data_IF_743947565967
#
_entry.id   IF_743947565967
#
_cell.length_a   1.000
_cell.length_b   1.000
_cell.length_c   1.000
_cell.angle_alpha   90.00
_cell.angle_beta   90.00
_cell.angle_gamma   90.00
#
_symmetry.space_group_name_H-M   'P 1'
#
loop_
_entity.id
_entity.type
_entity.pdbx_description
1 polymer ?
#
# COMPACT_ATOMS: atom_id res chain seq x y z
N UNK A 1 -34.86 -9.95 -8.32
CA UNK A 1 -34.87 -9.58 -6.74
C UNK A 1 -33.66 -10.90 -6.42
N UNK A 2 -32.94 -10.72 -6.94
CA UNK A 2 -31.82 -11.84 -6.20
C UNK A 2 -30.59 -11.21 -7.08
N UNK A 3 -29.24 -10.47 -6.98
CA UNK A 3 -27.94 -10.38 -7.65
C UNK A 3 -27.69 -9.15 -6.92
N UNK A 4 -27.62 -8.78 -5.66
CA UNK A 4 -27.43 -7.20 -5.09
C UNK A 4 -26.87 -7.56 -3.70
N UNK A 5 -25.67 -8.65 -3.50
CA UNK A 5 -25.27 -8.80 -2.43
C UNK A 5 -23.63 -9.48 -2.10
N UNK A 6 -22.68 -9.24 -3.39
CA UNK A 6 -21.84 -9.66 -3.47
C UNK A 6 -20.40 -9.08 -4.29
N UNK A 7 -20.50 -7.51 -3.61
CA UNK A 7 -19.35 -6.51 -4.06
C UNK A 7 -18.98 -6.04 -3.01
N UNK A 8 -19.03 -6.28 -1.54
CA UNK A 8 -17.79 -5.48 -0.36
C UNK A 8 -17.17 -6.25 0.25
N UNK A 9 -16.46 -7.46 -0.41
CA UNK A 9 -15.63 -8.03 0.32
C UNK A 9 -14.21 -8.15 -0.70
N UNK A 10 -13.89 -6.43 -0.92
CA UNK A 10 -12.57 -6.97 -1.39
C UNK A 10 -11.81 -5.69 -1.18
N UNK A 11 -11.44 -5.04 0.51
CA UNK A 11 -10.60 -3.34 0.79
C UNK A 11 -9.93 -4.21 2.04
N UNK A 12 -9.76 -5.65 2.86
CA UNK A 12 -9.28 -5.68 4.14
C UNK A 12 -8.01 -6.88 4.63
N UNK A 13 -7.68 -7.04 3.55
CA UNK A 13 -6.39 -8.36 3.40
C UNK A 13 -4.56 -7.90 3.63
N UNK A 14 -4.57 -6.37 3.46
CA UNK A 14 -3.18 -6.08 3.77
C UNK A 14 -3.40 -4.97 5.13
N UNK A 15 -3.78 -4.67 5.92
CA UNK A 15 -3.96 -3.93 6.95
C UNK A 15 -3.15 -4.86 8.09
N UNK A 16 -2.72 -6.16 8.44
CA UNK A 16 -2.19 -6.56 10.06
C UNK A 16 -0.42 -6.57 9.96
N UNK A 17 0.08 -6.24 9.43
CA UNK A 17 1.38 -6.38 9.40
C UNK A 17 2.22 -5.16 8.64
N UNK A 18 1.43 -3.82 9.21
CA UNK A 18 2.31 -2.67 8.61
C UNK A 18 1.86 -1.42 10.10
N UNK A 19 2.36 -1.83 11.47
CA UNK A 19 2.38 -0.65 12.45
C UNK A 19 3.67 0.01 12.46
N UNK A 20 3.91 0.74 12.30
CA UNK A 20 4.91 1.96 11.89
C UNK A 20 6.28 1.93 13.45
N UNK A 21 7.43 1.82 13.43
CA UNK A 21 8.23 2.34 14.14
C UNK A 21 7.85 3.85 14.29
N UNK A 22 7.38 4.10 15.44
CA UNK A 22 8.19 5.73 15.92
C UNK A 22 7.72 5.65 17.86
N UNK A 23 8.84 5.79 18.00
CA UNK A 23 9.00 5.75 19.77
C UNK A 23 9.53 7.23 19.57
N UNK A 24 8.51 8.42 20.70
CA UNK A 24 8.57 9.11 21.23
C UNK A 24 8.85 9.08 22.55
N UNK A 25 10.68 9.74 22.88
CA UNK A 25 11.17 9.40 24.23
C UNK A 25 10.28 10.80 24.90
N UNK A 26 9.51 10.60 26.06
CA UNK A 26 9.14 11.25 26.79
C UNK A 26 9.52 11.16 28.49
N UNK A 27 10.32 12.14 28.56
CA UNK A 27 11.02 12.41 29.81
C UNK A 27 10.15 12.36 31.25
N UNK A 28 10.85 11.60 32.57
CA UNK A 28 9.94 11.47 33.66
C UNK A 28 10.12 12.46 34.38
N UNK A 29 9.26 12.63 34.61
CA UNK A 29 8.93 13.65 36.05
C UNK A 29 7.96 13.19 36.95
N UNK A 30 8.38 13.21 37.99
CA UNK A 30 7.66 12.72 39.72
C UNK A 30 6.80 13.25 39.81
N UNK A 31 5.51 12.56 40.07
CA UNK A 31 4.43 13.28 41.06
C UNK A 31 4.03 12.31 42.14
N UNK A 32 4.44 13.01 43.31
CA UNK A 32 4.03 12.38 44.78
C UNK A 32 2.44 12.24 44.99
N UNK A 33 2.05 10.96 46.40
CA UNK A 33 1.13 10.78 46.50
C UNK A 33 -0.26 11.52 47.01
N UNK A 34 -1.63 11.62 46.74
CA UNK A 34 -2.65 11.85 46.96
C UNK A 34 -3.66 10.56 47.71
N UNK A 35 -3.62 10.79 48.31
CA UNK A 35 -5.12 10.13 49.11
C UNK A 35 -5.83 9.17 48.77
N UNK A 36 -6.24 8.20 49.92
CA UNK A 36 -7.29 7.38 49.94
C UNK A 36 -8.63 7.86 49.46
N UNK A 37 -9.52 7.06 48.95
CA UNK A 37 -11.06 6.76 49.46
C UNK A 37 -11.93 5.86 47.88
N UNK A 38 -11.98 4.86 48.35
CA UNK A 38 -13.24 4.06 47.91
C UNK A 38 -12.96 2.10 48.03
N UNK A 39 -13.69 2.23 48.93
CA UNK A 39 -14.83 1.67 48.86
C UNK A 39 -14.78 0.36 47.86
N UNK A 40 -15.04 -1.07 48.83
CA UNK A 40 -15.64 -1.87 48.92
C UNK A 40 -16.36 -2.82 47.37
N UNK A 41 -15.75 -2.10 46.16
CA UNK A 41 -16.14 -2.23 45.04
C UNK A 41 -15.18 -3.34 44.24
N UNK A 42 -14.21 -3.94 44.67
CA UNK A 42 -13.22 -4.36 44.07
C UNK A 42 -13.29 -5.61 43.64
N UNK A 43 -13.96 -6.16 45.16
CA UNK A 43 -13.66 -7.39 45.16
C UNK A 43 -14.85 -8.37 44.43
N UNK A 44 -16.03 -7.59 44.00
CA UNK A 44 -17.36 -7.77 43.07
C UNK A 44 -16.84 -8.18 41.92
N UNK A 45 -15.82 -7.75 41.65
CA UNK A 45 -15.48 -7.39 39.71
C UNK A 45 -13.75 -8.29 39.24
N UNK A 46 -13.56 -9.04 40.56
CA UNK A 46 -12.67 -10.34 40.16
C UNK A 46 -12.92 -11.36 40.07
N UNK A 47 -14.29 -11.45 40.65
CA UNK A 47 -14.69 -13.19 40.44
C UNK A 47 -15.98 -12.76 38.88
N UNK A 48 -16.35 -11.14 38.33
CA UNK A 48 -16.66 -11.70 37.11
C UNK A 48 -15.63 -11.59 36.06
N UNK A 49 -14.63 -11.33 35.99
CA UNK A 49 -13.15 -11.30 34.90
C UNK A 49 -12.94 -12.82 34.51
N UNK A 50 -13.45 -13.86 35.70
CA UNK A 50 -12.79 -14.97 35.73
C UNK A 50 -14.19 -15.96 34.89
N UNK A 51 -15.05 -15.53 34.44
CA UNK A 51 -16.29 -16.42 33.65
C UNK A 51 -16.04 -16.27 32.58
N UNK A 52 -15.71 -15.06 31.93
CA UNK A 52 -16.17 -14.64 30.60
C UNK A 52 -14.17 -14.95 29.59
N UNK A 53 -13.29 -15.25 30.37
CA UNK A 53 -12.04 -15.70 30.17
C UNK A 53 -12.44 -17.07 29.20
N UNK A 54 -13.32 -17.65 29.72
CA UNK A 54 -13.81 -19.01 29.60
C UNK A 54 -14.13 -19.19 27.85
N UNK A 55 -14.60 -18.05 27.21
CA UNK A 55 -15.17 -17.93 26.02
C UNK A 55 -14.10 -17.85 24.74
N UNK A 56 -12.42 -17.84 24.45
CA UNK A 56 -11.40 -17.94 24.01
C UNK A 56 -10.71 -19.16 23.56
N UNK A 57 -10.66 -19.66 24.65
CA UNK A 57 -10.21 -21.54 25.20
C UNK A 57 -10.76 -22.54 23.56
N UNK A 58 -12.16 -22.78 23.59
CA UNK A 58 -12.18 -23.28 22.48
C UNK A 58 -11.84 -23.02 21.04
N UNK A 59 -11.98 -21.79 21.15
CA UNK A 59 -11.20 -21.46 19.15
C UNK A 59 -10.23 -21.63 18.70
N UNK A 60 -8.93 -22.34 19.67
CA UNK A 60 -8.07 -22.47 20.06
C UNK A 60 -7.67 -24.17 20.05
N UNK A 61 -8.70 -24.78 20.75
CA UNK A 61 -8.40 -26.14 20.73
C UNK A 61 -8.62 -26.78 19.43
N UNK A 62 -7.42 -27.74 19.22
CA UNK A 62 -6.64 -27.90 17.97
C UNK A 62 -7.36 -29.45 17.72
N UNK A 63 -8.46 -29.79 16.77
CA UNK A 63 -8.87 -30.59 16.64
C UNK A 63 -7.49 -31.66 16.58
N UNK A 64 -8.18 -33.08 17.56
CA UNK A 64 -7.69 -34.30 18.22
C UNK A 64 -7.20 -35.05 16.37
N UNK A 65 -8.40 -35.20 16.06
CA UNK A 65 -8.37 -36.55 14.56
C UNK A 65 -8.37 -35.97 13.48
N UNK A 66 -8.14 -34.28 13.55
CA UNK A 66 -8.29 -34.23 12.11
C UNK A 66 -7.83 -34.06 11.10
N UNK A 67 -8.28 -34.36 9.96
CA UNK A 67 -7.43 -34.31 8.64
C UNK A 67 -6.12 -33.52 8.43
N UNK A 68 -5.21 -34.12 7.67
CA UNK A 68 -4.36 -32.51 7.08
C UNK A 68 -5.04 -31.63 6.41
N UNK A 69 -5.78 -31.50 5.87
CA UNK A 69 -6.90 -30.70 5.24
C UNK A 69 -7.69 -29.77 6.34
N UNK A 70 -8.26 -30.42 7.18
CA UNK A 70 -9.35 -29.69 8.26
C UNK A 70 -8.39 -29.21 9.54
N UNK A 71 -6.49 -29.48 9.46
CA UNK A 71 -5.88 -28.21 10.18
C UNK A 71 -5.44 -26.93 9.36
N UNK A 72 -5.17 -27.48 8.45
CA UNK A 72 -4.95 -26.10 7.59
C UNK A 72 -5.88 -25.35 7.59
N UNK A 73 -7.51 -25.82 7.61
CA UNK A 73 -8.38 -24.70 7.47
C UNK A 73 -8.51 -24.08 9.21
N UNK A 74 -8.08 -25.02 9.71
CA UNK A 74 -8.08 -24.49 11.33
C UNK A 74 -7.06 -23.60 11.70
N UNK A 75 -6.45 -23.57 10.84
CA UNK A 75 -5.06 -22.34 10.79
C UNK A 75 -5.50 -21.04 10.09
N UNK A 76 -6.25 -21.34 9.31
CA UNK A 76 -6.29 -20.22 8.32
C UNK A 76 -7.60 -19.31 9.03
N UNK A 77 -8.70 -20.02 10.14
CA UNK A 77 -9.88 -19.61 10.71
C UNK A 77 -8.84 -19.00 11.94
N UNK A 78 -8.20 -19.82 12.49
CA UNK A 78 -7.23 -18.99 13.61
C UNK A 78 -6.75 -17.76 13.35
N UNK A 79 -6.02 -17.61 12.65
CA UNK A 79 -5.09 -16.25 11.71
C UNK A 79 -5.98 -15.08 11.72
N UNK A 80 -7.43 -15.45 11.52
CA UNK A 80 -8.44 -14.44 11.16
C UNK A 80 -9.02 -13.84 12.59
N UNK A 81 -9.06 -14.93 13.82
CA UNK A 81 -9.38 -14.72 14.86
C UNK A 81 -8.98 -13.16 15.10
N UNK A 82 -9.76 -12.48 15.67
CA UNK A 82 -9.48 -11.25 16.44
C UNK A 82 -9.46 -10.90 17.97
N UNK A 83 -8.58 -10.66 18.07
CA UNK A 83 -8.62 -10.45 19.97
C UNK A 83 -9.85 -9.28 19.94
N UNK A 84 -10.78 -9.67 21.24
CA UNK A 84 -11.87 -9.05 21.60
C UNK A 84 -11.56 -7.79 22.50
N UNK A 85 -10.08 -8.19 23.05
CA UNK A 85 -8.83 -7.16 24.29
C UNK A 85 -9.18 -6.06 23.20
N UNK A 86 -8.83 -5.08 23.85
CA UNK A 86 -8.46 -3.30 23.96
C UNK A 86 -7.36 -3.39 24.15
N UNK A 87 -6.72 -3.56 25.25
CA UNK A 87 -5.89 -3.65 26.17
C UNK A 87 -4.30 -4.27 25.30
N UNK A 88 -3.06 -3.86 24.91
CA UNK A 88 -1.73 -4.10 24.13
C UNK A 88 -1.65 -5.39 25.12
N UNK A 89 -1.95 -5.55 26.73
CA UNK A 89 -1.48 -6.76 26.80
C UNK A 89 -2.28 -7.97 26.96
N UNK A 90 -3.63 -7.70 26.65
CA UNK A 90 -4.89 -9.00 25.88
C UNK A 90 -4.53 -9.14 25.21
N UNK A 91 -3.98 -7.64 23.71
CA UNK A 91 -3.68 -8.25 22.56
C UNK A 91 -2.60 -9.49 22.25
N UNK A 92 -1.77 -9.09 23.25
CA UNK A 92 -0.51 -10.07 23.01
C UNK A 92 -0.99 -11.86 23.63
N UNK A 93 -1.38 -11.25 25.20
CA UNK A 93 -2.35 -12.94 25.46
C UNK A 93 -2.92 -13.52 24.03
N UNK A 94 -4.33 -12.90 23.52
CA UNK A 94 -4.82 -13.70 22.42
C UNK A 94 -3.36 -14.00 21.23
N UNK A 95 -2.49 -13.15 20.96
CA UNK A 95 -1.72 -13.27 19.92
C UNK A 95 -0.71 -14.78 20.19
N UNK A 96 -0.41 -15.16 21.90
CA UNK A 96 0.11 -16.42 22.23
C UNK A 96 -0.77 -17.14 21.90
N UNK A 97 -1.85 -17.22 22.42
CA UNK A 97 -3.12 -18.54 22.44
C UNK A 97 -3.04 -18.71 20.75
N UNK A 98 -3.34 -18.30 19.91
CA UNK A 98 -3.52 -17.85 18.61
C UNK A 98 -1.85 -18.98 17.91
N UNK A 99 -0.63 -18.18 18.79
CA UNK A 99 0.33 -18.75 17.75
C UNK A 99 0.43 -20.54 18.48
N UNK A 100 0.42 -20.71 19.48
CA UNK A 100 0.32 -22.14 20.36
C UNK A 100 -0.65 -23.03 19.54
N UNK A 101 -1.51 -22.75 19.02
CA UNK A 101 -2.88 -23.32 18.35
C UNK A 101 -2.36 -23.55 16.74
N UNK A 102 -1.68 -22.76 16.25
CA UNK A 102 -1.06 -22.82 15.11
C UNK A 102 0.57 -23.93 14.93
N UNK A 103 0.96 -23.66 15.57
CA UNK A 103 2.19 -24.63 16.38
C UNK A 103 1.65 -25.82 16.16
N UNK A 104 0.73 -25.98 17.32
CA UNK A 104 0.72 -27.43 17.31
C UNK A 104 -0.21 -28.12 16.52
N UNK A 105 -1.17 -27.35 15.72
CA UNK A 105 -1.33 -28.09 14.32
C UNK A 105 -0.52 -27.92 13.04
N UNK A 106 0.43 -27.06 13.07
CA UNK A 106 1.57 -27.51 12.07
C UNK A 106 2.18 -29.06 12.76
N UNK A 107 2.47 -29.31 14.27
CA UNK A 107 2.92 -30.64 14.57
C UNK A 107 2.06 -31.24 14.31
N UNK A 108 0.84 -31.14 14.44
CA UNK A 108 -0.02 -32.38 13.99
C UNK A 108 0.01 -32.93 12.40
N UNK A 109 0.17 -31.47 11.95
CA UNK A 109 0.12 -31.91 10.19
C UNK A 109 0.81 -32.96 9.95
N UNK A 110 2.64 -32.72 10.53
CA UNK A 110 3.79 -33.23 9.86
C UNK A 110 4.16 -34.45 10.71
N UNK A 111 3.19 -34.81 11.86
CA UNK A 111 3.20 -36.35 12.67
C UNK A 111 2.59 -37.31 11.27
N UNK A 112 1.43 -36.70 10.74
CA UNK A 112 0.39 -37.43 9.84
C UNK A 112 0.99 -37.53 8.70
N UNK A 113 2.51 -37.08 8.16
CA UNK A 113 3.25 -37.69 7.31
C UNK A 113 2.64 -37.19 6.27
N UNK A 114 2.60 -36.04 5.69
CA UNK A 114 1.74 -35.62 4.67
C UNK A 114 2.46 -35.35 3.20
N UNK A 115 2.06 -35.52 2.51
CA UNK A 115 3.00 -34.68 1.01
C UNK A 115 3.56 -33.92 1.30
N UNK A 116 4.58 -33.88 0.56
CA UNK A 116 5.99 -32.91 0.17
C UNK A 116 5.50 -31.43 0.56
N UNK A 117 4.78 -31.07 -0.66
CA UNK A 117 3.77 -29.58 -0.32
C UNK A 117 3.26 -29.15 0.81
N UNK A 118 2.32 -29.97 1.40
CA UNK A 118 1.80 -29.84 2.91
C UNK A 118 3.14 -29.71 3.91
N UNK A 119 3.67 -30.66 3.75
CA UNK A 119 4.72 -30.54 4.67
C UNK A 119 5.33 -29.56 4.66
N UNK A 120 5.92 -28.95 4.14
CA UNK A 120 6.68 -27.29 3.66
C UNK A 120 5.76 -26.38 3.78
N UNK A 121 4.51 -26.81 3.57
CA UNK A 121 3.26 -25.34 3.68
C UNK A 121 3.55 -25.83 5.43
N UNK A 122 3.28 -26.51 5.91
CA UNK A 122 3.04 -26.52 7.30
C UNK A 122 4.44 -26.04 8.15
N UNK A 123 5.24 -26.57 7.81
CA UNK A 123 6.28 -25.95 8.47
C UNK A 123 6.87 -24.52 8.21
N UNK A 124 6.51 -24.33 6.82
CA UNK A 124 6.50 -22.70 6.55
C UNK A 124 5.38 -21.53 7.62
N UNK A 125 4.47 -22.20 8.07
CA UNK A 125 3.24 -21.62 9.18
C UNK A 125 4.07 -21.76 10.58
N UNK A 126 4.33 -22.53 10.91
CA UNK A 126 5.05 -22.84 12.06
C UNK A 126 6.13 -21.66 12.11
N UNK A 127 7.37 -21.59 11.12
CA UNK A 127 8.00 -20.51 10.79
C UNK A 127 7.68 -19.27 11.29
N UNK A 128 6.87 -18.82 10.43
CA UNK A 128 5.60 -17.41 10.74
C UNK A 128 5.48 -17.04 12.20
N UNK A 129 4.77 -17.76 12.63
CA UNK A 129 4.01 -18.32 14.07
C UNK A 129 5.38 -17.87 14.88
N UNK A 130 6.19 -19.03 15.15
CA UNK A 130 7.26 -18.73 15.86
C UNK A 130 7.79 -17.35 15.44
N UNK A 131 8.19 -16.71 14.33
CA UNK A 131 8.93 -15.40 14.40
C UNK A 131 7.93 -14.11 14.87
N UNK A 132 6.64 -14.68 14.75
CA UNK A 132 5.49 -13.87 15.37
C UNK A 132 5.82 -13.33 16.88
N UNK A 133 6.01 -15.17 17.53
CA UNK A 133 5.81 -15.26 18.81
C UNK A 133 7.57 -14.12 19.63
N UNK A 134 8.62 -14.34 18.79
CA UNK A 134 9.75 -13.93 19.32
C UNK A 134 9.56 -12.62 19.19
N UNK A 135 8.92 -11.59 18.42
CA UNK A 135 8.80 -10.28 17.97
C UNK A 135 7.32 -10.15 19.30
N UNK A 136 6.76 -10.59 19.63
CA UNK A 136 6.11 -9.61 20.97
C UNK A 136 5.91 -10.16 22.16
N UNK A 137 6.47 -11.61 22.34
CA UNK A 137 6.79 -12.04 23.49
C UNK A 137 8.20 -12.87 23.43
N UNK A 138 9.39 -11.93 23.60
CA UNK A 138 10.62 -12.72 23.04
C UNK A 138 11.17 -13.56 24.09
N UNK A 139 10.85 -13.39 25.25
CA UNK A 139 11.45 -14.71 26.48
C UNK A 139 11.15 -15.76 25.75
N UNK A 140 9.68 -16.32 25.85
CA UNK A 140 9.42 -17.75 25.35
C UNK A 140 9.56 -17.59 23.73
N UNK A 141 9.17 -16.82 22.80
CA UNK A 141 9.54 -16.83 21.57
C UNK A 141 11.16 -16.85 21.01
N UNK A 142 11.97 -16.74 21.72
CA UNK A 142 13.50 -16.65 21.40
C UNK A 142 14.14 -18.61 21.43
N UNK A 143 13.63 -19.30 22.57
CA UNK A 143 13.72 -20.76 22.27
C UNK A 143 12.98 -21.47 21.46
N UNK A 144 12.17 -20.97 21.89
CA UNK A 144 11.25 -22.55 20.49
C UNK A 144 11.72 -21.98 18.87
N UNK A 145 11.81 -20.57 18.72
CA UNK A 145 12.01 -20.30 17.46
C UNK A 145 13.58 -20.76 17.18
N UNK A 146 14.51 -20.64 18.22
CA UNK A 146 15.64 -21.44 17.83
C UNK A 146 15.50 -22.84 17.77
N UNK A 147 14.99 -23.72 18.63
CA UNK A 147 14.56 -24.81 18.40
C UNK A 147 14.55 -25.76 17.33
N UNK A 148 13.22 -25.04 16.73
CA UNK A 148 12.39 -25.45 15.66
C UNK A 148 13.66 -24.97 14.32
N UNK A 149 14.69 -23.63 14.42
CA UNK A 149 15.33 -23.77 13.72
C UNK A 149 16.74 -24.85 13.46
N UNK A 150 17.41 -24.74 14.64
CA UNK A 150 17.98 -26.41 14.62
C UNK A 150 17.94 -27.55 14.15
N UNK A 151 16.44 -27.84 14.41
CA UNK A 151 15.43 -28.94 13.76
C UNK A 151 15.73 -28.91 12.18
N UNK A 152 15.21 -28.06 11.61
CA UNK A 152 14.98 -27.68 10.51
C UNK A 152 16.52 -27.38 9.64
N UNK A 153 18.16 -27.03 10.61
CA UNK A 153 18.80 -27.21 9.65
C UNK A 153 19.49 -28.35 10.08
N UNK A 154 19.28 -29.02 10.90
CA UNK A 154 19.63 -30.85 10.43
C UNK A 154 18.64 -31.63 9.17
N UNK A 155 17.65 -31.07 9.05
CA UNK A 155 17.02 -31.74 7.52
C UNK A 155 17.79 -31.79 6.63
N UNK A 156 18.00 -32.43 5.38
CA UNK A 156 18.63 -33.02 4.77
C UNK A 156 17.69 -32.81 3.10
N UNK A 157 16.48 -32.49 3.12
CA UNK A 157 15.10 -32.86 2.29
C UNK A 157 15.65 -31.60 1.50
N UNK A 158 15.98 -31.58 0.14
CA UNK A 158 15.98 -30.58 -1.00
C UNK A 158 15.15 -29.64 -0.17
N UNK A 159 13.91 -29.75 -0.53
CA UNK A 159 12.33 -28.69 -0.21
C UNK A 159 12.56 -28.08 0.97
N UNK A 160 13.27 -28.85 2.28
CA UNK A 160 13.38 -27.66 3.08
C UNK A 160 14.54 -26.90 3.24
N UNK A 161 15.73 -26.89 2.70
CA UNK A 161 16.48 -26.37 2.39
C UNK A 161 16.32 -25.21 1.19
N UNK A 162 15.60 -25.32 0.48
CA UNK A 162 14.78 -24.79 -0.28
C UNK A 162 13.89 -23.51 0.27
N UNK A 163 12.95 -23.80 0.73
CA UNK A 163 12.44 -23.18 1.76
C UNK A 163 13.12 -22.29 2.49
N UNK A 164 14.38 -22.65 3.49
CA UNK A 164 15.06 -21.87 4.69
C UNK A 164 16.09 -21.18 3.99
N UNK A 165 16.32 -21.17 2.23
CA UNK A 165 17.02 -20.37 1.24
C UNK A 165 15.99 -19.40 1.16
N UNK A 166 14.76 -19.70 0.86
CA UNK A 166 13.54 -18.59 0.50
C UNK A 166 13.20 -17.58 2.20
N UNK A 167 13.27 -18.67 2.74
CA UNK A 167 13.04 -17.36 3.93
C UNK A 167 14.20 -16.62 4.23
N UNK A 168 15.11 -17.10 4.66
CA UNK A 168 16.52 -15.93 4.75
C UNK A 168 16.54 -15.31 3.44
N UNK A 169 16.55 -15.04 2.33
CA UNK A 169 16.20 -14.32 1.39
C UNK A 169 15.30 -12.85 1.64
N UNK A 170 13.57 -13.06 1.55
CA UNK A 170 12.80 -12.56 2.08
C UNK A 170 13.04 -11.89 3.32
N UNK A 171 13.85 -12.87 4.41
CA UNK A 171 14.61 -11.84 5.99
C UNK A 171 15.36 -10.26 5.31
N UNK A 172 16.28 -10.84 4.42
CA UNK A 172 17.39 -10.37 4.23
C UNK A 172 17.09 -8.51 3.26
N UNK A 173 15.40 -8.69 2.78
CA UNK A 173 14.52 -7.69 2.39
C UNK A 173 14.56 -6.72 3.37
N UNK A 174 14.59 -6.95 4.76
CA UNK A 174 13.94 -5.68 5.50
C UNK A 174 15.25 -5.12 5.81
N UNK A 175 16.50 -5.30 5.25
CA UNK A 175 17.72 -4.61 5.02
C UNK A 175 17.83 -3.76 3.88
N UNK A 176 17.28 -4.10 2.87
CA UNK A 176 17.70 -3.54 1.52
C UNK A 176 18.42 -2.00 1.51
N UNK A 177 17.37 -0.73 2.15
CA UNK A 177 17.26 0.23 2.43
C UNK A 177 18.79 0.65 3.16
N UNK A 178 19.52 0.13 3.65
CA UNK A 178 21.00 0.11 3.69
C UNK A 178 21.83 -0.85 3.53
N UNK A 179 21.87 -1.41 2.66
CA UNK A 179 23.01 -2.09 1.54
C UNK A 179 23.39 -1.00 0.92
N UNK A 180 24.50 -1.05 0.55
CA UNK A 180 25.02 -0.52 -0.87
C UNK A 180 24.36 -1.04 -1.78
N UNK A 181 25.04 -0.28 -3.07
CA UNK A 181 24.16 -0.39 -5.00
C UNK A 181 25.22 -1.47 -4.97
N UNK A 182 25.75 -2.27 -4.68
CA UNK A 182 26.47 -3.19 -5.21
C UNK A 182 25.52 -4.30 -4.67
N UNK A 183 25.59 -4.35 -3.30
CA UNK A 183 25.00 -5.34 -2.49
C UNK A 183 23.43 -5.55 -3.08
N UNK A 184 22.73 -3.95 -3.35
CA UNK A 184 21.43 -4.22 -3.22
C UNK A 184 20.87 -4.88 -4.69
N UNK A 185 22.08 -4.39 -5.94
CA UNK A 185 21.79 -5.02 -7.34
C UNK A 185 21.81 -7.41 -7.12
N UNK A 186 23.05 -7.09 -6.35
CA UNK A 186 23.18 -8.88 -5.75
C UNK A 186 21.77 -9.19 -5.13
N UNK A 187 21.49 -8.77 -4.23
CA UNK A 187 20.09 -9.20 -3.34
C UNK A 187 18.76 -9.36 -4.42
N UNK A 188 18.98 -7.62 -5.61
CA UNK A 188 17.57 -8.40 -6.22
C UNK A 188 17.73 -8.96 -7.17
N UNK A 189 19.22 -9.54 -7.85
CA UNK A 189 19.30 -10.46 -8.91
C UNK A 189 19.12 -11.97 -8.16
N UNK A 190 19.58 -12.06 -6.74
CA UNK A 190 18.94 -13.07 -5.82
C UNK A 190 17.75 -13.59 -5.98
N UNK A 191 16.70 -12.43 -5.25
CA UNK A 191 15.88 -12.43 -5.69
C UNK A 191 15.01 -12.85 -6.45
N UNK A 192 14.98 -12.30 -7.61
CA UNK A 192 14.45 -13.04 -9.79
C UNK A 192 14.83 -14.08 -9.74
N UNK A 193 16.14 -14.17 -9.63
CA UNK A 193 16.76 -15.60 -9.62
C UNK A 193 15.71 -16.73 -9.04
N UNK A 194 15.33 -16.34 -8.07
CA UNK A 194 14.47 -17.46 -6.81
C UNK A 194 12.66 -17.09 -7.57
N UNK A 195 12.57 -16.01 -7.98
CA UNK A 195 11.34 -15.86 -9.00
C UNK A 195 11.27 -16.53 -9.86
N UNK A 196 12.04 -16.49 -10.52
CA UNK A 196 11.91 -17.10 -12.40
C UNK A 196 11.87 -18.74 -11.97
N UNK A 197 12.69 -19.22 -10.92
CA UNK A 197 13.01 -20.77 -10.78
C UNK A 197 11.56 -20.98 -9.65
N UNK A 198 10.96 -20.41 -8.99
CA UNK A 198 9.83 -20.79 -7.96
C UNK A 198 8.72 -20.48 -8.23
N UNK A 199 8.12 -19.48 -9.47
CA UNK A 199 7.26 -18.81 -9.17
C UNK A 199 7.02 -17.56 -8.65
N UNK A 200 6.55 -16.24 -8.69
CA UNK A 200 5.82 -15.52 -7.98
C UNK A 200 4.28 -15.89 -7.03
N UNK A 201 4.56 -15.78 -5.71
CA UNK A 201 3.44 -16.01 -5.04
C UNK A 201 3.02 -15.06 -3.90
N UNK A 202 1.87 -15.12 -3.24
CA UNK A 202 1.88 -13.64 -2.43
C UNK A 202 2.97 -13.15 -1.18
N UNK A 203 3.41 -14.47 -1.05
CA UNK A 203 4.99 -13.58 -0.27
C UNK A 203 5.97 -12.73 -0.97
N UNK A 204 5.89 -13.99 -1.35
CA UNK A 204 7.57 -12.74 -2.55
C UNK A 204 7.08 -11.87 -3.14
N UNK A 205 5.67 -11.65 -3.92
CA UNK A 205 5.43 -9.99 -4.28
C UNK A 205 5.16 -9.05 -3.24
N UNK A 206 4.81 -9.63 -2.00
CA UNK A 206 5.02 -8.59 -1.30
C UNK A 206 5.97 -8.12 -0.64
N UNK A 207 6.78 -8.68 -0.81
CA UNK A 207 8.01 -8.18 0.23
C UNK A 207 8.58 -7.41 -1.41
N UNK A 208 8.58 -8.36 -2.39
CA UNK A 208 9.35 -7.39 -3.74
C UNK A 208 8.29 -6.21 -3.84
N UNK A 209 7.53 -5.84 -3.82
CA UNK A 209 6.32 -4.84 -3.94
C UNK A 209 6.54 -3.98 -2.87
N UNK A 210 6.80 -4.00 -1.81
CA UNK A 210 6.91 -3.08 -0.73
C UNK A 210 8.50 -2.39 -0.38
N UNK A 211 9.92 -3.58 -1.25
CA UNK A 211 11.13 -2.83 -1.51
C UNK A 211 10.56 -1.93 -3.03
N UNK A 212 9.78 -2.08 -4.09
CA UNK A 212 9.70 -1.37 -4.43
C UNK A 212 9.29 0.03 -4.58
N UNK A 213 8.18 0.44 -3.33
CA UNK A 213 7.49 1.17 -2.91
C UNK A 213 8.43 1.92 -2.18
N UNK A 214 9.71 1.10 -1.15
CA UNK A 214 9.76 2.15 -0.47
C UNK A 214 11.28 2.50 -1.36
N UNK A 215 12.12 1.93 -2.17
CA UNK A 215 13.00 2.51 -3.01
C UNK A 215 12.62 3.68 -4.51
N UNK A 216 11.55 3.31 -4.95
CA UNK A 216 10.71 4.74 -5.67
C UNK A 216 10.35 5.51 -5.02
N UNK A 217 10.40 5.76 -3.58
CA UNK A 217 9.56 7.13 -2.99
C UNK A 217 11.20 7.15 -1.95
N UNK A 218 12.47 7.06 -2.27
CA UNK A 218 13.76 7.42 -1.44
C UNK A 218 14.47 8.35 -2.98
N UNK A 219 16.04 8.42 -2.32
CA UNK A 219 16.91 8.68 -3.45
C UNK A 219 17.26 7.90 -4.70
N UNK A 220 16.51 6.45 -4.48
CA UNK A 220 16.97 5.77 -5.63
C UNK A 220 15.72 5.46 -6.53
N UNK A 221 14.76 6.35 -7.60
CA UNK A 221 13.43 5.44 -7.99
C UNK A 221 14.16 4.66 -9.25
N UNK A 222 15.24 4.76 -9.55
CA UNK A 222 15.85 3.87 -10.69
C UNK A 222 15.56 2.65 -10.29
N UNK A 223 16.04 2.33 -8.98
CA UNK A 223 16.16 0.77 -8.20
C UNK A 223 14.69 0.30 -8.05
N UNK A 224 14.01 1.35 -7.82
CA UNK A 224 11.97 1.17 -7.85
C UNK A 224 11.82 0.62 -9.02
N UNK A 225 11.80 1.47 -9.97
CA UNK A 225 11.45 1.36 -11.35
C UNK A 225 11.80 -0.28 -11.99
N UNK A 226 13.56 -0.49 -11.67
CA UNK A 226 13.92 -1.62 -12.61
C UNK A 226 13.05 -2.70 -11.75
N UNK A 227 12.71 -2.70 -10.48
CA UNK A 227 12.30 -4.23 -9.71
C UNK A 227 10.85 -3.95 -9.76
N UNK A 228 9.77 -3.09 -10.03
CA UNK A 228 8.58 -2.79 -10.45
C UNK A 228 8.52 -3.58 -12.08
N UNK A 229 9.34 -3.43 -13.10
CA UNK A 229 9.40 -4.05 -14.08
C UNK A 229 9.81 -5.23 -14.41
N UNK A 230 10.73 -5.59 -13.82
CA UNK A 230 11.23 -7.57 -13.76
C UNK A 230 9.61 -8.03 -12.71
N UNK A 231 9.25 -7.43 -11.72
CA UNK A 231 7.86 -7.95 -11.14
C UNK A 231 6.76 -7.70 -12.04
N UNK A 232 6.53 -6.96 -12.49
CA UNK A 232 5.69 -7.02 -13.50
C UNK A 232 5.84 -8.03 -14.70
N UNK A 233 7.07 -8.61 -15.29
CA UNK A 233 7.44 -9.52 -16.15
C UNK A 233 7.05 -10.91 -15.82
N UNK A 234 7.46 -10.80 -13.97
CA UNK A 234 6.83 -12.26 -12.57
C UNK A 234 5.67 -12.68 -13.26
N UNK A 235 4.62 -11.56 -12.99
CA UNK A 235 3.27 -11.19 -12.81
C UNK A 235 2.63 -11.96 -14.14
N UNK A 236 3.24 -11.57 -15.25
CA UNK A 236 2.73 -11.68 -16.30
C UNK A 236 2.24 -13.14 -17.22
N UNK A 237 3.83 -13.46 -16.54
CA UNK A 237 4.38 -14.88 -16.72
C UNK A 237 3.23 -16.05 -15.59
N UNK A 238 2.68 -15.15 -14.76
CA UNK A 238 1.97 -16.15 -13.13
C UNK A 238 0.75 -16.56 -13.65
N UNK A 239 0.80 -18.27 -13.28
CA UNK A 239 -0.46 -18.66 -13.59
C UNK A 239 -1.81 -18.58 -12.43
N UNK A 240 -1.06 -17.43 -11.54
CA UNK A 240 -2.40 -16.48 -10.72
C UNK A 240 -2.83 -15.08 -12.26
N UNK A 241 -4.04 -15.61 -11.97
CA UNK A 241 -5.13 -14.64 -12.92
C UNK A 241 -5.13 -13.03 -12.22
N UNK A 242 -4.92 -13.07 -10.98
CA UNK A 242 -4.81 -11.69 -10.33
C UNK A 242 -3.18 -10.78 -10.46
N UNK A 243 -2.70 -11.55 -10.36
CA UNK A 243 -1.00 -11.17 -11.16
C UNK A 243 -0.80 -10.75 -12.45
N UNK A 244 -1.55 -11.68 -13.36
CA UNK A 244 -1.54 -11.25 -14.81
C UNK A 244 -2.57 -9.92 -15.14
N UNK A 245 -3.54 -9.97 -14.27
CA UNK A 245 -4.52 -8.35 -14.62
C UNK A 245 -4.04 -7.34 -13.56
N UNK A 246 -2.78 -7.40 -12.89
CA UNK A 246 -2.54 -5.83 -12.25
C UNK A 246 -0.81 -6.23 -13.00
N UNK A 247 -0.31 -7.22 -13.75
CA UNK A 247 0.83 -6.65 -14.45
C UNK A 247 1.30 -5.38 -15.42
N UNK A 248 0.46 -5.29 -15.65
CA UNK A 248 0.48 -3.90 -16.57
C UNK A 248 0.74 -2.89 -15.90
N UNK A 249 -0.72 -2.35 -14.63
CA UNK A 249 -0.42 -1.32 -13.80
C UNK A 249 0.94 -1.19 -12.93
N UNK A 250 1.80 -2.55 -12.61
CA UNK A 250 2.82 -2.62 -12.04
C UNK A 250 3.81 -1.57 -13.15
N UNK A 251 3.99 -2.11 -14.21
CA UNK A 251 4.67 -1.94 -15.29
C UNK A 251 4.40 -0.32 -15.21
N UNK A 252 3.56 0.23 -15.08
CA UNK A 252 3.22 1.70 -14.96
C UNK A 252 3.84 2.36 -14.17
N UNK A 253 3.80 1.85 -13.05
CA UNK A 253 4.33 2.15 -11.53
C UNK A 253 6.01 2.54 -12.05
N UNK A 254 6.47 1.27 -12.96
CA UNK A 254 7.95 1.73 -13.38
C UNK A 254 8.23 2.52 -14.17
N UNK A 255 7.34 2.95 -15.13
CA UNK A 255 7.45 3.75 -16.24
C UNK A 255 7.29 5.30 -15.29
N UNK A 256 6.35 5.32 -14.39
CA UNK A 256 5.92 7.03 -13.66
C UNK A 256 7.42 7.29 -13.11
N UNK A 257 8.56 6.43 -12.42
CA UNK A 257 9.11 6.64 -11.74
C UNK A 257 10.10 7.09 -12.67
N UNK A 258 10.46 7.16 -13.86
CA UNK A 258 11.31 6.97 -14.37
C UNK A 258 10.74 8.47 -15.42
N UNK A 259 9.72 8.71 -14.91
CA UNK A 259 9.27 10.21 -15.62
C UNK A 259 9.81 11.68 -15.84
N UNK A 260 10.54 11.66 -13.85
CA UNK A 260 11.23 12.50 -13.49
C UNK A 260 12.49 13.20 -14.74
N UNK A 261 12.15 14.24 -15.36
CA UNK A 261 13.85 14.78 -16.52
C UNK A 261 13.26 14.56 -17.86
N UNK A 262 12.08 13.21 -18.22
CA UNK A 262 12.03 12.68 -19.50
C UNK A 262 10.45 13.28 -20.19
N UNK A 263 9.93 12.83 -20.77
CA UNK A 263 8.87 13.47 -21.53
C UNK A 263 7.54 12.60 -21.45
N UNK A 264 6.03 13.39 -21.16
CA UNK A 264 5.12 12.83 -21.04
C UNK A 264 4.39 12.96 -22.15
N UNK A 265 3.55 11.83 -22.26
CA UNK A 265 2.18 12.15 -23.52
C UNK A 265 1.57 11.57 -22.76
N UNK A 266 -0.16 12.06 -23.05
CA UNK A 266 -1.19 11.48 -22.70
C UNK A 266 -2.06 11.09 -24.07
N UNK A 267 -2.70 9.98 -23.95
CA UNK A 267 -3.66 9.71 -25.09
C UNK A 267 -4.93 9.36 -24.44
N UNK A 268 -6.15 9.44 -24.61
CA UNK A 268 -7.19 9.24 -24.07
C UNK A 268 -8.92 10.17 -24.63
N UNK A 269 -9.61 9.70 -24.24
CA UNK A 269 -11.18 10.47 -24.09
C UNK A 269 -11.43 11.76 -23.52
N UNK A 270 -11.82 12.68 -23.94
CA UNK A 270 -12.16 13.76 -22.61
C UNK A 270 -13.40 13.41 -22.45
N UNK A 271 -13.90 14.13 -21.24
CA UNK A 271 -15.06 13.31 -20.54
C UNK A 271 -16.50 13.24 -21.79
N UNK A 272 -16.56 14.55 -22.60
CA UNK A 272 -17.25 14.70 -22.89
C UNK A 272 -17.62 13.54 -24.47
N UNK A 273 -16.34 12.36 -24.77
CA UNK A 273 -16.09 11.62 -25.52
C UNK A 273 -15.69 11.87 -26.64
N UNK A 274 -14.76 12.82 -26.46
CA UNK A 274 -13.84 13.78 -27.88
C UNK A 274 -12.73 13.36 -27.85
N UNK A 275 -12.15 12.45 -28.66
CA UNK A 275 -10.47 12.41 -28.70
C UNK A 275 -9.39 13.41 -28.10
N UNK A 276 -8.45 13.00 -27.20
CA UNK A 276 -7.46 14.18 -26.80
C UNK A 276 -6.56 14.37 -27.44
N UNK A 277 -6.16 15.70 -27.57
CA UNK A 277 -5.19 15.81 -28.48
C UNK A 277 -3.87 16.51 -27.34
N UNK A 278 -2.92 15.78 -27.06
CA UNK A 278 -1.94 16.33 -25.90
C UNK A 278 -1.09 17.56 -26.77
N UNK A 279 -0.65 17.49 -28.18
CA UNK A 279 -0.32 18.59 -28.78
C UNK A 279 -0.35 20.02 -28.54
N UNK A 280 -1.88 20.45 -28.58
CA UNK A 280 -2.09 21.23 -28.13
C UNK A 280 -1.83 21.95 -27.07
N UNK A 281 -1.24 20.89 -25.99
CA UNK A 281 -0.66 21.68 -24.86
C UNK A 281 1.10 21.69 -24.98
N UNK A 282 1.66 21.31 -26.27
CA UNK A 282 3.31 21.92 -26.46
C UNK A 282 3.33 22.80 -25.80
N UNK A 283 4.48 23.86 -25.50
CA UNK A 283 4.72 24.73 -24.71
C UNK A 283 4.12 24.86 -23.86
N UNK A 284 3.32 24.06 -23.29
CA UNK A 284 2.53 24.92 -21.91
C UNK A 284 3.04 24.30 -20.67
N UNK A 285 3.00 25.06 -19.93
CA UNK A 285 3.38 23.96 -17.96
C UNK A 285 2.01 23.54 -17.93
N UNK A 286 2.08 22.08 -17.96
CA UNK A 286 0.47 21.00 -17.71
C UNK A 286 0.89 20.48 -16.34
N UNK A 287 0.02 20.67 -16.00
CA UNK A 287 -0.66 20.29 -14.20
C UNK A 287 -1.60 18.71 -14.85
N UNK A 288 -0.88 17.68 -14.90
CA UNK A 288 -1.76 16.23 -14.98
C UNK A 288 -2.29 16.24 -13.65
N UNK A 289 -3.60 15.99 -12.89
CA UNK A 289 -4.37 15.70 -11.77
C UNK A 289 -4.43 14.47 -11.76
N UNK A 290 -4.90 13.39 -11.45
CA UNK A 290 -5.43 12.07 -11.26
C UNK A 290 -6.28 12.54 -9.73
N UNK A 291 -7.55 12.53 -9.90
CA UNK A 291 -8.60 12.82 -8.88
C UNK A 291 -9.85 12.24 -9.08
N UNK A 292 -10.91 12.00 -8.38
CA UNK A 292 -11.77 12.00 -7.94
C UNK A 292 -13.13 12.76 -6.99
N UNK A 293 -14.44 12.90 -7.47
CA UNK A 293 -15.19 13.50 -6.70
C UNK A 293 -15.35 13.22 -4.86
N UNK A 294 -14.75 12.31 -4.79
CA UNK A 294 -14.68 11.26 -3.42
C UNK A 294 -13.91 11.32 -2.85
N UNK A 295 -12.70 11.75 -3.69
CA UNK A 295 -11.19 12.34 -3.24
C UNK A 295 -10.98 13.22 -2.28
N UNK A 296 -11.56 13.17 -0.91
CA UNK A 296 -11.69 14.56 -0.08
C UNK A 296 -10.15 15.09 -0.21
N UNK A 297 -8.85 15.00 0.23
CA UNK A 297 -7.58 15.35 -0.52
C UNK A 297 -7.48 16.31 -1.64
N UNK A 298 -8.03 15.07 -3.01
CA UNK A 298 -7.98 16.05 -4.20
C UNK A 298 -9.03 16.99 -4.19
N UNK A 299 -10.35 17.24 -3.89
CA UNK A 299 -11.04 18.49 -3.54
C UNK A 299 -10.35 19.20 -3.32
N UNK A 300 -9.78 18.96 -1.72
CA UNK A 300 -9.03 20.79 -1.10
C UNK A 300 -8.06 21.36 -2.07
N UNK A 301 -7.81 20.57 -3.12
CA UNK A 301 -6.42 21.15 -3.71
C UNK A 301 -7.46 21.92 -5.00
N UNK A 302 -8.52 21.74 -4.80
CA UNK A 302 -9.39 22.33 -6.88
C UNK A 302 -9.24 24.11 -6.24
N UNK A 303 -9.52 24.82 -5.31
CA UNK A 303 -9.76 25.80 -4.99
C UNK A 303 -7.98 26.59 -5.13
N UNK A 304 -6.76 26.13 -4.83
CA UNK A 304 -5.82 26.35 -5.30
C UNK A 304 -5.46 26.20 -6.87
N UNK A 305 -6.12 25.09 -7.40
CA UNK A 305 -6.20 25.17 -9.08
C UNK A 305 -6.34 26.14 -9.52
N UNK A 306 -7.79 26.62 -9.69
CA UNK A 306 -8.48 27.60 -9.53
C UNK A 306 -7.60 28.93 -9.60
N UNK A 307 -7.34 28.85 -8.65
CA UNK A 307 -6.25 30.33 -8.36
C UNK A 307 -4.61 30.45 -8.92
N UNK A 308 -4.40 29.56 -9.21
CA UNK A 308 -3.65 29.20 -10.30
C UNK A 308 -3.00 29.06 -11.57
N UNK A 309 -4.85 28.53 -12.31
CA UNK A 309 -5.06 28.77 -12.95
C UNK A 309 -5.39 30.23 -13.66
N UNK A 310 -5.98 31.06 -13.20
CA UNK A 310 -6.37 32.62 -13.42
C UNK A 310 -5.09 33.39 -13.37
N UNK A 311 -4.24 32.88 -12.37
CA UNK A 311 -2.55 33.64 -12.12
C UNK A 311 -2.00 33.48 -13.62
N UNK A 312 -2.06 31.86 -14.16
CA UNK A 312 -1.01 31.68 -14.90
C UNK A 312 -1.45 31.39 -16.26
N UNK A 313 -2.80 31.00 -16.53
CA UNK A 313 -3.06 30.71 -17.84
C UNK A 313 -3.06 31.30 -18.67
N UNK A 314 -3.29 32.42 -18.87
CA UNK A 314 -2.72 33.53 -20.07
C UNK A 314 -1.07 33.55 -19.94
N UNK A 315 -0.66 32.82 -19.10
CA UNK A 315 1.35 33.06 -19.22
C UNK A 315 1.83 31.57 -19.47
N UNK A 316 0.72 30.48 -19.89
CA UNK A 316 1.02 29.43 -20.37
C UNK A 316 0.74 28.08 -19.57
N UNK A 317 0.04 28.57 -18.32
CA UNK A 317 -0.30 27.56 -17.73
C UNK A 317 -1.73 26.60 -18.32
N UNK A 318 -1.58 24.82 -17.92
CA UNK A 318 -2.86 24.31 -18.23
C UNK A 318 -3.21 23.14 -17.38
N UNK A 319 -4.56 22.64 -17.02
CA UNK A 319 -4.39 21.80 -16.40
C UNK A 319 -5.50 20.57 -16.91
N UNK A 320 -5.05 19.21 -16.97
CA UNK A 320 -5.27 18.29 -17.05
C UNK A 320 -5.80 17.22 -16.01
N UNK A 321 -7.48 17.07 -16.24
CA UNK A 321 -7.68 16.61 -15.10
C UNK A 321 -7.63 14.73 -15.73
N UNK A 322 -7.37 14.21 -14.78
CA UNK A 322 -7.75 12.51 -15.08
C UNK A 322 -8.46 11.80 -14.18
N UNK A 323 -9.66 11.63 -14.24
CA UNK A 323 -10.82 11.65 -13.06
C UNK A 323 -11.23 10.09 -12.84
N UNK A 324 -11.10 9.48 -12.04
CA UNK A 324 -11.19 8.13 -11.34
C UNK A 324 -12.51 7.80 -10.41
N UNK A 325 -13.56 8.43 -10.87
CA UNK A 325 -14.67 8.27 -10.46
C UNK A 325 -15.51 6.74 -11.23
N UNK A 326 -16.27 6.10 -10.62
CA UNK A 326 -16.64 5.23 -11.01
C UNK A 326 -17.92 5.24 -12.19
N UNK A 327 -18.48 6.17 -11.80
CA UNK A 327 -19.83 6.61 -13.10
C UNK A 327 -19.64 8.18 -13.04
N UNK A 328 -20.00 8.15 -14.70
CA UNK A 328 -19.76 9.88 -15.58
C UNK A 328 -21.01 10.69 -14.67
N UNK A 329 -21.85 10.15 -14.50
CA UNK A 329 -22.99 10.88 -13.59
C UNK A 329 -22.42 11.58 -11.91
N UNK A 330 -21.24 11.13 -11.34
CA UNK A 330 -20.85 11.28 -10.21
C UNK A 330 -19.80 12.42 -10.26
N UNK A 331 -19.01 11.97 -11.64
CA UNK A 331 -18.20 13.25 -12.05
C UNK A 331 -18.73 14.52 -12.99
N UNK A 332 -20.12 14.04 -13.44
CA UNK A 332 -20.75 15.68 -14.07
C UNK A 332 -21.14 16.07 -12.79
N UNK A 333 -22.16 15.49 -11.68
CA UNK A 333 -22.83 16.77 -10.64
C UNK A 333 -21.36 17.32 -9.72
N UNK A 334 -20.28 16.73 -10.12
CA UNK A 334 -19.37 17.60 -9.18
C UNK A 334 -18.60 18.60 -10.42
N UNK A 335 -18.23 18.14 -11.21
CA UNK A 335 -17.71 19.40 -12.43
C UNK A 335 -18.69 20.72 -12.69
N UNK A 336 -19.74 20.44 -13.02
CA UNK A 336 -21.06 21.17 -12.68
C UNK A 336 -21.15 22.30 -11.23
N UNK A 337 -21.50 21.65 -10.53
CA UNK A 337 -21.35 22.48 -8.92
C UNK A 337 -19.88 23.12 -8.83
N UNK A 338 -18.91 22.29 -9.20
CA UNK A 338 -17.02 23.08 -8.90
C UNK A 338 -16.98 23.80 -10.20
N UNK A 339 -17.78 24.07 -11.23
CA UNK A 339 -17.85 24.66 -12.36
C UNK A 339 -15.89 24.95 -12.54
N UNK A 340 -15.49 23.21 -13.06
CA UNK A 340 -14.53 23.37 -13.25
C UNK A 340 -14.14 23.15 -14.42
N UNK A 341 -13.26 24.26 -15.19
CA UNK A 341 -13.03 24.37 -16.41
C UNK A 341 -12.14 23.82 -17.32
N UNK A 342 -11.01 23.67 -16.79
CA UNK A 342 -10.43 22.73 -17.53
C UNK A 342 -10.69 21.23 -17.94
N UNK A 343 -10.19 20.98 -19.27
CA UNK A 343 -10.24 19.15 -19.85
C UNK A 343 -9.86 18.39 -19.00
N UNK A 344 -10.97 17.40 -18.21
CA UNK A 344 -10.68 16.59 -18.15
C UNK A 344 -11.26 14.94 -18.96
N UNK A 345 -9.96 13.94 -18.48
CA UNK A 345 -9.73 12.67 -19.55
C UNK A 345 -10.93 11.73 -18.58
N UNK A 346 -11.41 10.82 -19.08
CA UNK A 346 -12.27 9.73 -18.75
C UNK A 346 -12.90 8.67 -19.70
N UNK A 347 -12.78 7.62 -19.40
CA UNK A 347 -13.73 6.49 -20.09
C UNK A 347 -15.01 6.85 -20.60
N UNK A 348 -15.58 6.89 -21.54
CA UNK A 348 -16.81 6.25 -22.10
C UNK A 348 -17.27 5.34 -21.81
N UNK A 349 -16.19 3.90 -21.33
CA UNK A 349 -16.71 2.50 -21.39
C UNK A 349 -16.83 2.31 -19.58
N UNK A 350 -17.46 1.59 -18.98
CA UNK A 350 -17.75 1.53 -17.22
C UNK A 350 -16.90 0.68 -16.77
N UNK A 351 -16.35 -0.41 -17.68
CA UNK A 351 -15.26 -1.18 -17.69
C UNK A 351 -13.50 -0.86 -17.14
N UNK A 352 -13.56 0.42 -18.31
CA UNK A 352 -12.55 1.55 -17.66
C UNK A 352 -12.69 2.76 -17.02
N UNK A 353 -13.77 2.62 -16.35
CA UNK A 353 -13.96 3.77 -15.53
C UNK A 353 -12.96 3.48 -14.16
N UNK A 354 -12.82 4.72 -12.76
CA UNK A 354 -12.80 4.70 -11.86
C UNK A 354 -10.84 4.04 -11.74
N UNK A 355 -10.84 2.60 -11.55
CA UNK A 355 -8.82 2.46 -10.81
C UNK A 355 -8.83 1.55 -12.08
N UNK A 356 -9.39 1.40 -13.24
CA UNK A 356 -9.29 0.64 -14.74
C UNK A 356 -8.69 1.52 -15.67
N UNK A 357 -9.18 2.87 -15.36
CA UNK A 357 -8.89 3.74 -16.15
C UNK A 357 -7.29 3.49 -17.08
N UNK A 358 -7.68 3.24 -17.99
CA UNK A 358 -6.13 3.01 -18.91
C UNK A 358 -5.17 4.42 -18.88
N UNK A 359 -5.25 5.43 -18.84
CA UNK A 359 -4.70 5.95 -18.14
C UNK A 359 -3.84 6.05 -16.71
N UNK A 360 -4.54 5.56 -15.89
CA UNK A 360 -3.98 5.37 -14.30
C UNK A 360 -3.27 4.33 -14.40
N UNK A 361 -3.61 3.31 -15.52
CA UNK A 361 -2.82 2.13 -15.58
C UNK A 361 -1.87 2.03 -16.35
N UNK A 362 -1.75 2.99 -17.19
CA UNK A 362 -0.36 3.42 -18.07
C UNK A 362 0.57 4.02 -16.78
N UNK A 363 -0.05 4.78 -15.76
CA UNK A 363 1.15 5.32 -15.38
C UNK A 363 1.17 4.76 -13.61
N UNK A 364 0.40 3.50 -13.75
CA UNK A 364 0.95 3.09 -12.35
C UNK A 364 -0.03 3.71 -11.24
N UNK A 365 -1.02 4.04 -11.21
CA UNK A 365 -1.56 4.93 -10.30
C UNK A 365 -2.42 4.35 -9.80
N UNK A 366 -2.07 3.82 -8.41
CA UNK A 366 -2.53 2.81 -7.15
C UNK A 366 -3.15 3.70 -6.02
N UNK A 367 -3.04 4.75 -6.28
CA UNK A 367 -3.47 5.77 -5.25
C UNK A 367 -3.78 7.22 -5.46
N UNK A 368 -4.91 8.50 -4.94
CA UNK A 368 -5.06 9.53 -5.56
C UNK A 368 -5.04 10.12 -3.56
N UNK A 369 -4.53 11.67 -4.01
CA UNK A 369 -4.17 12.45 -5.13
C UNK A 369 -3.00 11.92 -5.96
N UNK A 370 -2.83 12.38 -7.00
CA UNK A 370 -1.54 12.15 -7.30
C UNK A 370 -1.44 13.18 -8.69
N UNK A 371 -0.33 14.00 -8.61
CA UNK A 371 -0.14 15.29 -9.67
C UNK A 371 1.35 15.26 -10.47
N UNK A 372 1.24 15.54 -11.72
CA UNK A 372 2.33 15.06 -12.47
C UNK A 372 2.44 16.69 -13.07
N UNK A 373 3.80 17.52 -12.71
CA UNK A 373 3.84 18.53 -13.46
C UNK A 373 4.76 18.63 -14.40
N UNK A 374 4.29 18.74 -15.90
CA UNK A 374 5.48 18.93 -17.42
C UNK A 374 5.45 20.29 -17.56
N UNK A 375 6.65 20.69 -17.82
CA UNK A 375 7.14 22.06 -18.47
C UNK A 375 7.21 22.55 -19.44
N UNK A 376 7.06 23.35 -20.63
CA UNK A 376 6.91 24.33 -21.28
C UNK A 376 7.89 23.16 -22.59
N UNK A 377 8.82 22.55 -22.45
CA UNK A 377 9.79 21.37 -23.02
C UNK A 377 8.96 20.25 -23.71
N UNK A 378 8.09 19.81 -22.40
CA UNK A 378 7.21 18.46 -22.21
C UNK A 378 8.09 17.40 -21.10
N UNK A 379 8.39 18.11 -20.40
CA UNK A 379 9.43 17.15 -19.53
C UNK A 379 8.56 17.09 -18.41
N UNK A 380 8.62 16.51 -17.33
CA UNK A 380 7.76 16.24 -16.23
C UNK A 380 9.01 16.71 -15.19
N UNK A 381 8.59 17.79 -14.84
CA UNK A 381 9.45 18.21 -13.22
C UNK A 381 9.12 18.50 -11.90
N UNK A 382 7.85 17.31 -11.78
CA UNK A 382 7.68 17.08 -10.62
C UNK A 382 6.74 16.35 -10.64
N UNK A 383 6.62 14.95 -9.49
CA UNK A 383 5.78 14.10 -9.38
C UNK A 383 5.01 14.67 -8.26
N UNK A 384 4.87 15.60 -7.67
CA UNK A 384 4.23 16.05 -6.14
C UNK A 384 4.03 17.46 -6.38
N UNK A 385 3.79 18.32 -7.68
CA UNK A 385 3.08 19.50 -7.47
C UNK A 385 1.71 20.35 -6.67
N UNK A 386 1.55 19.83 -5.51
CA UNK A 386 0.30 20.73 -5.00
C UNK A 386 0.51 21.47 -3.85
N UNK A 387 -0.40 22.14 -3.85
CA UNK A 387 -0.87 23.53 -2.38
C UNK A 387 0.37 24.38 -2.90
N UNK A 388 1.69 24.23 -2.24
CA UNK A 388 2.61 25.49 -2.02
C UNK A 388 3.68 25.06 -2.73
N UNK A 389 3.93 23.47 -3.19
CA UNK A 389 5.19 23.19 -4.53
C UNK A 389 4.55 23.55 -5.71
N UNK A 390 3.11 23.26 -5.77
CA UNK A 390 2.82 23.78 -7.10
C UNK A 390 2.95 25.02 -7.41
N UNK A 391 2.49 26.10 -6.30
CA UNK A 391 2.60 27.52 -6.37
C UNK A 391 3.85 28.35 -6.74
N UNK A 392 4.84 27.24 -6.01
CA UNK A 392 6.30 27.80 -6.22
C UNK A 392 7.17 27.46 -7.64
N UNK A 393 6.25 26.38 -8.38
CA UNK A 393 7.22 25.47 -9.62
C UNK A 393 6.22 26.51 -10.33
N UNK A 394 5.37 26.83 -10.56
CA UNK A 394 4.62 27.81 -11.16
C UNK A 394 5.43 29.25 -11.12
N UNK A 395 5.75 29.79 -10.18
CA UNK A 395 6.17 31.19 -10.00
C UNK A 395 7.81 30.62 -10.39
N UNK A 396 8.16 29.74 -10.26
CA UNK A 396 9.64 29.65 -10.78
C UNK A 396 9.71 29.76 -12.47
N UNK A 397 8.67 28.68 -13.38
CA UNK A 397 8.81 27.79 -14.73
C UNK A 397 7.65 29.20 -15.37
N UNK A 398 6.61 30.48 -14.52
CA UNK A 398 5.96 31.49 -15.85
C UNK A 398 6.61 32.52 -14.86
N UNK A 399 7.72 32.98 -13.85
CA UNK A 399 7.79 34.05 -13.57
C UNK A 399 6.58 34.59 -12.26
N UNK A 400 6.92 35.28 -11.60
CA UNK A 400 5.90 36.08 -10.78
C UNK A 400 4.29 36.45 -10.99
N UNK A 401 3.14 36.05 -10.13
CA UNK A 401 2.23 36.30 -10.79
C UNK A 401 2.32 38.12 -10.25
N UNK A 402 1.79 38.84 -11.91
CA UNK A 402 1.47 40.51 -11.79
C UNK A 402 0.40 40.63 -11.07
N UNK A 403 0.62 41.35 -9.98
CA UNK A 403 -0.46 42.17 -9.23
C UNK A 403 -0.74 43.32 -10.10
N UNK A 404 -2.30 43.57 -10.15
CA UNK A 404 -3.12 44.76 -10.71
C UNK A 404 -2.07 45.81 -10.50
N UNK A 405 -1.46 46.98 -10.86
CA UNK A 405 -0.98 47.91 -10.68
C UNK A 405 -1.95 48.79 -9.68
N UNK A 406 -1.34 49.12 -8.58
CA UNK A 406 -2.23 49.90 -7.81
C UNK A 406 -2.94 51.01 -8.01
N UNK A 407 -1.94 51.95 -9.23
CA UNK A 407 -2.91 53.12 -9.56
C UNK A 407 -4.25 53.01 -10.66
N UNK A 408 -4.58 52.04 -10.87
CA UNK A 408 -5.97 51.19 -12.38
C UNK A 408 -7.02 51.66 -11.22
N UNK A 409 -7.20 51.56 -9.99
CA UNK A 409 -7.96 51.85 -8.96
C UNK A 409 -8.27 53.34 -8.76
N UNK A 410 -7.52 53.87 -9.09
CA UNK A 410 -7.65 55.50 -8.38
C UNK A 410 -8.53 56.16 -9.96
N UNK A 411 -8.36 55.94 -10.80
CA UNK A 411 -9.25 56.06 -12.35
C UNK A 411 -10.48 56.02 -12.23
N UNK A 412 -11.10 54.44 -11.55
CA UNK A 412 -11.86 54.33 -12.03
C UNK A 412 -12.95 54.65 -10.75
N UNK A 413 -12.38 55.15 -9.57
CA UNK A 413 -13.07 56.00 -8.74
C UNK A 413 -13.47 57.89 -9.21
N UNK A 414 -12.31 58.03 -9.74
CA UNK A 414 -12.54 59.29 -10.26
C UNK A 414 -13.56 59.89 -11.68
N UNK A 415 -13.86 58.58 -11.99
CA UNK A 415 -14.82 58.63 -13.46
C UNK A 415 -16.33 57.98 -13.05
N UNK A 416 -16.74 57.92 -11.79
CA UNK A 416 -18.07 57.75 -11.36
C UNK A 416 -18.77 58.46 -10.83
#
# INVERSE_FOLDING_TARGET
MSQLFNTRILMLVTASMCLAIAVPTAFAQETKPADKKTDAKTEAKSEAATKEDAAESPLFEVPEDGSVEELFDFISKVKRTRSKGRARAEQIEHLKLQIAAIVKACEKIREADPGDDQEVKAISEQWDALTALKMYATETGTPQLKAFMDDLNADKRPQIKKLIAKKELLAKAATVSRMSAEERDAFLDELFAMIDEDGLDRATYSVAHGIGRSMGSSDTPEVGAKLYERLAMAMEKSDDPEFAARAEKTRGAARRLRLPGEFMELTGTTAEGEPFDWSAYRGKVVLVDFWASWCGPCRAEIPNMKTQLENYGDKGFAIVGINLDQTKERYQQYVDKEELTWTNLMSDKEDEMGWDNPIATHYGISGIPTAILVDKDGKVVSMRARGGELNAQLEKLLGPVEKPDADEKEDAEESS
#
